data_IF_376683852016
#
_entry.id   IF_376683852016
#
_cell.length_a   1.000
_cell.length_b   1.000
_cell.length_c   1.000
_cell.angle_alpha   90.00
_cell.angle_beta   90.00
_cell.angle_gamma   90.00
#
_symmetry.space_group_name_H-M   'P 1'
#
loop_
_entity.id
_entity.type
_entity.pdbx_description
1 polymer ?
#
# COMPACT_ATOMS: atom_id res chain seq x y z
N UNK A 1 -21.72 -0.84 -7.18
CA UNK A 1 -20.45 -0.91 -6.23
C UNK A 1 -20.68 0.59 -5.24
N UNK A 2 -20.25 0.37 -4.06
CA UNK A 2 -20.49 1.51 -2.92
C UNK A 2 -19.36 2.19 -3.54
N UNK A 3 -19.21 3.46 -4.39
CA UNK A 3 -17.90 4.46 -4.03
C UNK A 3 -16.98 4.24 -3.26
N UNK A 4 -17.71 4.81 -2.20
CA UNK A 4 -17.26 5.73 -0.50
C UNK A 4 -16.36 4.55 -0.27
N UNK A 5 -16.42 3.35 -0.73
CA UNK A 5 -15.71 1.99 -0.24
C UNK A 5 -14.64 1.76 -1.14
N UNK A 6 -14.77 1.82 -2.12
CA UNK A 6 -13.92 1.81 -3.10
C UNK A 6 -12.53 2.54 -2.88
N UNK A 7 -13.19 3.82 -2.77
CA UNK A 7 -11.92 5.28 -2.05
C UNK A 7 -11.24 4.95 -0.96
N UNK A 8 -11.75 4.80 0.03
CA UNK A 8 -11.16 3.85 1.24
C UNK A 8 -10.29 2.59 1.20
N UNK A 9 -10.70 2.02 0.68
CA UNK A 9 -9.69 0.78 0.51
C UNK A 9 -9.06 0.90 -0.46
N UNK A 10 -9.70 1.47 -1.42
CA UNK A 10 -7.87 2.74 -2.26
C UNK A 10 -6.61 3.14 -1.13
N UNK A 11 -7.52 4.28 -0.54
CA UNK A 11 -6.61 4.75 0.45
C UNK A 11 -5.04 4.12 1.36
N UNK A 12 -6.29 2.82 2.11
CA UNK A 12 -5.73 1.93 2.86
C UNK A 12 -4.62 1.22 2.20
N UNK A 13 -4.66 0.62 0.87
CA UNK A 13 -3.82 0.00 0.30
C UNK A 13 -2.56 0.72 -0.25
N UNK A 14 -3.00 2.18 -0.73
CA UNK A 14 -2.35 2.51 -0.59
C UNK A 14 -1.36 3.30 0.35
N UNK A 15 -1.72 3.54 1.53
CA UNK A 15 -0.95 3.52 2.65
C UNK A 15 -0.35 2.66 3.47
N UNK A 16 -0.92 1.30 3.39
CA UNK A 16 0.16 0.33 3.59
C UNK A 16 0.72 0.49 2.29
N UNK A 17 1.05 -0.22 1.33
CA UNK A 17 2.24 -0.52 0.49
C UNK A 17 3.18 0.77 0.46
N UNK A 18 3.13 2.10 0.66
CA UNK A 18 3.92 3.00 1.20
C UNK A 18 4.82 2.37 2.77
N UNK A 19 3.79 2.09 3.65
CA UNK A 19 4.37 1.68 4.98
C UNK A 19 5.65 0.66 4.80
N UNK A 20 5.03 -0.63 4.36
CA UNK A 20 5.86 -1.34 3.67
C UNK A 20 6.82 -1.33 3.29
N UNK A 21 7.06 -0.59 2.03
CA UNK A 21 8.08 -0.07 1.40
C UNK A 21 9.20 0.66 1.66
N UNK A 22 8.41 1.89 3.48
CA UNK A 22 9.61 2.31 4.19
C UNK A 22 10.46 1.27 5.15
N UNK A 23 9.42 0.21 5.23
CA UNK A 23 9.78 -0.62 6.23
C UNK A 23 11.03 -1.75 5.39
N UNK A 24 10.88 -1.96 4.50
CA UNK A 24 11.89 -2.91 3.54
C UNK A 24 13.34 -2.06 3.23
N UNK A 25 13.25 -0.58 2.99
CA UNK A 25 14.52 -0.20 2.46
C UNK A 25 15.04 0.93 3.16
N UNK A 26 13.97 1.75 4.02
CA UNK A 26 14.54 1.89 5.27
C UNK A 26 15.01 1.72 6.69
N UNK A 27 13.76 0.40 7.03
CA UNK A 27 13.93 0.14 8.23
C UNK A 27 12.71 0.65 9.35
N UNK A 28 11.87 2.12 8.84
CA UNK A 28 11.08 2.71 9.40
C UNK A 28 10.00 2.58 9.27
N UNK A 29 9.25 1.98 9.82
CA UNK A 29 7.73 1.74 9.87
C UNK A 29 6.92 3.36 10.67
N UNK A 30 6.58 3.90 9.50
CA UNK A 30 5.23 5.15 9.68
C UNK A 30 4.25 5.00 10.61
N UNK A 31 4.09 3.72 10.33
CA UNK A 31 2.84 3.77 11.55
C UNK A 31 3.19 3.63 12.94
N UNK A 32 4.36 2.72 13.42
CA UNK A 32 4.46 2.49 14.55
C UNK A 32 4.79 4.19 15.18
N UNK A 33 5.55 5.11 14.41
CA UNK A 33 5.71 6.42 14.62
C UNK A 33 4.42 7.59 14.77
N UNK A 34 3.68 7.09 14.01
CA UNK A 34 2.21 7.44 14.29
C UNK A 34 1.49 7.12 15.77
N UNK A 35 1.66 5.83 15.95
CA UNK A 35 0.49 5.14 16.87
C UNK A 35 1.36 5.13 18.31
N UNK A 36 2.69 5.45 17.82
CA UNK A 36 3.44 5.50 19.26
C UNK A 36 4.01 3.93 19.69
N UNK A 37 4.03 3.35 18.71
CA UNK A 37 4.47 1.73 19.18
C UNK A 37 6.22 1.51 18.91
N UNK A 38 6.66 0.65 19.31
CA UNK A 38 7.81 -0.20 19.04
C UNK A 38 8.00 -0.63 17.67
N UNK A 39 9.07 -0.24 16.88
CA UNK A 39 8.86 -1.23 15.66
C UNK A 39 10.61 -2.10 16.18
N UNK A 40 10.56 -3.48 15.66
CA UNK A 40 11.51 -4.40 16.04
C UNK A 40 11.95 -4.95 14.92
N UNK A 41 13.17 -5.91 15.04
CA UNK A 41 13.58 -6.19 14.28
C UNK A 41 13.27 -6.74 12.55
N UNK A 42 13.70 -6.23 11.32
CA UNK A 42 13.84 -6.71 10.08
C UNK A 42 14.63 -8.06 9.81
N UNK A 43 14.52 -9.08 9.56
CA UNK A 43 15.34 -9.87 8.82
C UNK A 43 15.53 -9.53 7.21
N UNK A 44 16.36 -10.27 6.58
CA UNK A 44 16.53 -10.03 5.09
C UNK A 44 15.24 -10.16 4.29
N UNK A 45 14.51 -11.69 4.56
CA UNK A 45 13.55 -12.20 4.52
C UNK A 45 12.18 -11.58 4.56
N UNK A 46 11.85 -10.66 4.96
CA UNK A 46 10.93 -9.55 5.41
C UNK A 46 11.39 -8.93 4.74
N UNK A 47 12.55 -8.16 4.58
CA UNK A 47 12.95 -6.94 4.16
C UNK A 47 12.24 -7.57 2.35
N UNK A 48 12.65 -8.67 1.66
CA UNK A 48 12.43 -9.10 0.53
C UNK A 48 10.82 -9.08 -0.23
N UNK A 49 10.44 -9.77 1.24
CA UNK A 49 8.73 -9.25 1.55
C UNK A 49 7.83 -8.04 1.13
N UNK A 50 8.63 -6.92 2.19
CA UNK A 50 8.44 -5.88 2.11
C UNK A 50 8.17 -5.46 0.93
N UNK A 51 9.22 -5.33 0.12
CA UNK A 51 9.48 -4.04 -1.05
C UNK A 51 8.65 -5.15 -1.88
N UNK A 52 8.61 -6.39 -2.29
CA UNK A 52 7.37 -7.17 -3.16
C UNK A 52 6.02 -6.38 -2.69
N UNK A 53 5.55 -6.56 -1.38
CA UNK A 53 4.48 -5.63 -0.95
C UNK A 53 4.10 -4.39 -1.67
N UNK A 54 5.33 -3.45 -1.46
CA UNK A 54 5.31 -2.15 -1.93
C UNK A 54 5.21 -2.29 -3.45
N UNK A 55 6.34 -2.98 -4.27
CA UNK A 55 5.55 -2.84 -6.00
C UNK A 55 4.25 -3.36 -5.85
N UNK A 56 3.81 -4.47 -4.89
CA UNK A 56 2.44 -4.68 -5.43
C UNK A 56 1.06 -3.46 -5.03
N UNK A 57 1.12 -3.09 -4.25
CA UNK A 57 0.54 -2.29 -3.95
C UNK A 57 0.54 -1.06 -5.18
N UNK A 58 1.67 -0.71 -5.59
CA UNK A 58 1.44 0.49 -6.38
C UNK A 58 1.55 -0.14 -8.06
N UNK A 59 1.67 -1.07 -8.27
CA UNK A 59 0.68 -1.89 -9.67
C UNK A 59 -0.58 -1.76 -9.33
N UNK A 60 -1.36 -1.71 -8.37
CA UNK A 60 -2.79 -2.36 -7.99
C UNK A 60 -3.24 -1.00 -8.14
N UNK A 61 -2.63 0.28 -7.08
CA UNK A 61 -2.86 1.36 -7.83
C UNK A 61 -3.45 1.84 -9.19
N UNK A 62 -1.96 1.89 -10.09
CA UNK A 62 -2.03 1.63 -11.74
C UNK A 62 -3.30 1.33 -12.21
N UNK A 63 -4.05 -0.47 -11.47
CA UNK A 63 -4.66 -1.21 -12.08
C UNK A 63 -6.09 -0.34 -12.12
N UNK A 64 -6.09 0.01 -11.23
CA UNK A 64 -7.77 0.57 -10.51
C UNK A 64 -7.89 1.83 -10.82
N UNK A 65 -6.72 2.73 -11.48
CA UNK A 65 -7.18 3.72 -12.19
C UNK A 65 -7.54 3.29 -13.64
N UNK A 66 -6.75 2.60 -14.45
CA UNK A 66 -7.58 1.71 -15.65
C UNK A 66 -9.31 1.46 -15.44
N UNK A 67 -9.39 0.95 -14.42
CA UNK A 67 -10.70 -0.20 -14.33
C UNK A 67 -11.62 1.30 -14.76
N UNK A 68 -11.58 2.02 -13.65
CA UNK A 68 -12.10 3.52 -13.40
C UNK A 68 -12.21 4.01 -14.45
N UNK A 69 -11.24 4.27 -15.21
CA UNK A 69 -11.54 5.18 -17.02
C UNK A 69 -12.36 4.12 -17.36
N UNK A 70 -12.17 2.94 -17.09
CA UNK A 70 -13.04 2.14 -18.44
C UNK A 70 -14.33 1.92 -18.33
N UNK A 71 -14.85 2.66 -17.41
CA UNK A 71 -16.49 2.97 -16.70
C UNK A 71 -16.96 3.94 -17.21
N UNK A 72 -16.00 4.91 -17.43
CA UNK A 72 -16.76 6.19 -17.72
C UNK A 72 -17.08 5.90 -19.60
N UNK A 73 -16.14 5.07 -20.20
CA UNK A 73 -16.43 4.95 -21.83
C UNK A 73 -17.51 4.01 -21.84
N UNK A 74 -18.39 3.38 -20.70
CA UNK A 74 -19.28 2.49 -20.84
C UNK A 74 -20.93 2.51 -20.49
N UNK A 75 -21.07 3.92 -19.87
CA UNK A 75 -22.10 4.64 -19.46
C UNK A 75 -22.50 5.62 -20.49
#
# INVERSE_FOLDING_TARGET
MRKSLDLVTLVLVIVGALNWGLVGLFEFDLVATIVGEEFGEVNVLSRIVYILVAVSGVYQFSALGRMAGNDTQRA
#
